data_IF_154028732026
#
_entry.id   IF_154028732026
#
_cell.length_a   1.000
_cell.length_b   1.000
_cell.length_c   1.000
_cell.angle_alpha   90.00
_cell.angle_beta   90.00
_cell.angle_gamma   90.00
#
_symmetry.space_group_name_H-M   'P 1'
#
loop_
_entity.id
_entity.type
_entity.pdbx_description
1 polymer ?
#
# COMPACT_ATOMS: atom_id res chain seq x y z
N UNK A 1 -23.86 -33.68 11.04
CA UNK A 1 -22.58 -34.02 11.13
C UNK A 1 -21.63 -33.00 10.30
N UNK A 2 -20.86 -32.17 11.06
CA UNK A 2 -19.93 -31.44 10.58
C UNK A 2 -18.88 -31.94 9.37
N UNK A 3 -18.60 -31.55 8.60
CA UNK A 3 -17.63 -31.89 7.33
C UNK A 3 -16.73 -30.51 6.92
N UNK A 4 -16.04 -30.43 8.16
CA UNK A 4 -14.56 -29.00 7.90
C UNK A 4 -13.66 -29.63 7.58
N UNK A 5 -12.70 -28.90 6.58
CA UNK A 5 -11.50 -28.56 6.54
C UNK A 5 -10.94 -29.50 5.95
N UNK A 6 -10.48 -29.71 4.70
CA UNK A 6 -9.10 -29.88 3.68
C UNK A 6 -8.26 -28.94 3.92
N UNK A 7 -7.61 -27.27 4.69
CA UNK A 7 -7.19 -26.60 4.42
C UNK A 7 -5.65 -26.83 3.70
N UNK A 8 -5.46 -27.01 2.59
CA UNK A 8 -4.24 -27.53 1.83
C UNK A 8 -3.65 -25.78 1.54
N UNK A 9 -2.93 -25.55 2.83
CA UNK A 9 -1.74 -24.45 2.88
C UNK A 9 -0.58 -25.26 2.17
N UNK A 10 -0.46 -24.88 0.94
CA UNK A 10 0.47 -25.23 -0.24
C UNK A 10 1.15 -23.74 0.06
N UNK A 11 2.48 -23.71 0.92
CA UNK A 11 3.40 -22.48 0.85
C UNK A 11 3.89 -22.63 -0.64
N UNK A 12 2.78 -22.17 -1.68
CA UNK A 12 3.48 -22.27 -3.11
C UNK A 12 3.60 -20.64 -3.18
N UNK A 13 5.50 -20.49 -3.13
CA UNK A 13 6.00 -19.10 -3.20
C UNK A 13 6.07 -19.56 -4.82
N UNK A 14 5.18 -19.61 -5.98
CA UNK A 14 5.01 -18.95 -6.71
C UNK A 14 5.79 -17.41 -6.61
N UNK A 15 6.76 -17.40 -7.27
CA UNK A 15 7.09 -15.88 -7.30
C UNK A 15 6.13 -15.01 -8.24
N UNK A 16 5.60 -13.98 -7.36
CA UNK A 16 4.11 -13.41 -7.62
C UNK A 16 4.74 -12.32 -8.05
N UNK A 17 4.32 -11.80 -9.45
CA UNK A 17 5.26 -10.85 -10.84
C UNK A 17 3.77 -9.85 -10.40
N UNK A 18 4.38 -8.67 -9.24
CA UNK A 18 3.95 -7.48 -9.00
C UNK A 18 3.69 -6.67 -10.25
N UNK A 19 2.31 -5.93 -10.45
CA UNK A 19 2.46 -4.96 -11.20
C UNK A 19 2.74 -3.51 -10.68
N UNK A 20 3.84 -2.88 -11.60
CA UNK A 20 4.50 -1.42 -11.15
C UNK A 20 3.54 -0.54 -12.06
N UNK A 21 3.89 0.79 -11.80
CA UNK A 21 2.90 1.97 -12.20
C UNK A 21 1.87 2.08 -11.69
N UNK A 22 1.16 2.87 -13.12
CA UNK A 22 0.04 3.56 -12.43
C UNK A 22 -1.02 2.89 -12.00
N UNK A 23 -1.85 2.88 -10.43
CA UNK A 23 -3.05 2.61 -10.44
C UNK A 23 -4.45 2.94 -11.41
N UNK A 24 -4.52 1.81 -11.29
CA UNK A 24 -6.06 2.07 -12.31
C UNK A 24 -7.69 2.43 -10.78
N UNK A 25 -8.77 2.66 -11.62
CA UNK A 25 -9.63 2.34 -10.32
C UNK A 25 -10.01 1.16 -10.21
N UNK A 26 -9.88 0.49 -10.76
CA UNK A 26 -10.52 -1.22 -10.55
C UNK A 26 -9.68 -1.67 -9.61
N UNK A 27 -8.55 -1.54 -9.36
CA UNK A 27 -7.78 -2.15 -8.40
C UNK A 27 -7.18 -1.25 -7.74
N UNK A 28 -7.63 -0.28 -7.52
CA UNK A 28 -8.13 0.74 -6.31
C UNK A 28 -9.23 0.45 -5.77
N UNK A 29 -10.36 0.11 -6.73
CA UNK A 29 -11.68 -0.15 -5.83
C UNK A 29 -11.37 -1.33 -4.83
N UNK A 30 -10.74 -2.72 -5.40
CA UNK A 30 -10.53 -3.60 -5.03
C UNK A 30 -9.91 -3.23 -3.78
N UNK A 31 -8.85 -2.71 -3.35
CA UNK A 31 -8.19 -2.07 -2.54
C UNK A 31 -8.92 -1.75 -1.23
N UNK A 32 -9.95 -1.02 -2.10
CA UNK A 32 -11.13 -0.28 -0.31
C UNK A 32 -12.01 -1.81 -0.40
N UNK A 33 -12.17 -2.25 -1.05
CA UNK A 33 -12.73 -4.04 -1.06
C UNK A 33 -12.67 -4.35 0.00
N UNK A 34 -11.06 -4.85 -0.36
CA UNK A 34 -10.29 -5.41 0.73
C UNK A 34 -10.14 -4.87 1.79
N UNK A 35 -9.94 -3.75 1.96
CA UNK A 35 -9.75 -3.35 3.57
C UNK A 35 -11.22 -2.80 4.06
N UNK A 36 -12.52 -2.97 3.42
CA UNK A 36 -13.60 -2.89 3.92
C UNK A 36 -14.02 -4.33 4.85
N UNK A 37 -13.16 -5.61 3.99
CA UNK A 37 -13.45 -6.60 4.43
C UNK A 37 -12.42 -6.92 5.51
N UNK A 38 -11.19 -6.61 5.10
CA UNK A 38 -10.17 -6.56 7.11
C UNK A 38 -10.74 -6.03 8.18
N UNK A 39 -11.55 -4.72 7.66
CA UNK A 39 -12.52 -4.12 8.94
C UNK A 39 -13.11 -5.07 9.76
N UNK A 40 -14.02 -5.48 8.37
CA UNK A 40 -15.21 -6.86 8.77
C UNK A 40 -14.65 -8.29 10.00
N UNK A 41 -13.81 -8.37 9.09
CA UNK A 41 -12.87 -10.01 9.84
C UNK A 41 -12.91 -9.28 11.32
N UNK A 42 -11.87 -8.51 11.37
CA UNK A 42 -11.28 -7.82 12.59
C UNK A 42 -12.29 -7.47 13.50
N UNK A 43 -13.62 -6.70 13.12
CA UNK A 43 -14.78 -7.09 14.24
C UNK A 43 -14.99 -8.55 14.36
N UNK A 44 -15.47 -8.98 13.68
CA UNK A 44 -15.86 -10.80 14.05
C UNK A 44 -15.16 -11.17 14.90
N UNK A 45 -13.97 -10.92 15.12
CA UNK A 45 -12.46 -11.13 15.88
C UNK A 45 -12.43 -10.65 17.54
N UNK A 46 -13.17 -9.68 17.87
CA UNK A 46 -13.30 -8.44 18.49
C UNK A 46 -14.47 -9.38 19.68
N UNK A 47 -14.88 -9.78 19.11
CA UNK A 47 -16.08 -10.72 20.27
C UNK A 47 -15.45 -12.04 20.68
N UNK A 48 -14.48 -12.41 20.30
CA UNK A 48 -13.70 -13.81 20.73
C UNK A 48 -12.34 -12.83 21.68
N UNK A 49 -12.22 -13.18 22.44
CA UNK A 49 -10.94 -12.79 23.37
C UNK A 49 -9.84 -13.41 23.26
N UNK A 50 -9.69 -14.20 22.61
CA UNK A 50 -8.07 -15.13 22.45
C UNK A 50 -7.33 -14.68 21.29
N UNK A 51 -7.63 -13.68 20.31
CA UNK A 51 -6.92 -13.30 18.73
C UNK A 51 -6.33 -12.09 18.76
N UNK A 52 -6.11 -11.66 20.13
CA UNK A 52 -5.53 -9.86 20.09
C UNK A 52 -4.16 -9.85 20.08
N UNK A 53 -3.62 -10.04 18.82
CA UNK A 53 -2.20 -10.47 18.91
C UNK A 53 -1.49 -10.60 17.16
N UNK A 54 -2.31 -10.34 16.35
CA UNK A 54 -1.62 -10.68 15.10
C UNK A 54 -1.01 -9.53 14.24
N UNK A 55 0.60 -9.22 14.53
CA UNK A 55 1.20 -8.24 13.76
C UNK A 55 0.96 -7.61 12.59
N UNK A 56 0.75 -6.23 12.45
CA UNK A 56 0.56 -5.75 11.22
C UNK A 56 0.65 -6.06 9.95
N UNK A 57 2.23 -6.78 10.09
CA UNK A 57 2.58 -7.87 8.81
C UNK A 57 1.18 -9.01 7.99
N UNK A 58 0.94 -9.70 9.22
CA UNK A 58 -0.08 -10.40 8.81
C UNK A 58 -1.37 -9.74 8.27
N UNK A 59 -1.65 -8.70 8.55
CA UNK A 59 -2.60 -7.40 8.11
C UNK A 59 -2.32 -7.58 6.49
N UNK A 60 -1.42 -6.51 6.17
CA UNK A 60 -1.09 -6.61 4.47
C UNK A 60 -1.14 -7.70 4.00
N UNK A 61 -0.63 -8.99 4.37
CA UNK A 61 0.25 -10.05 3.36
C UNK A 61 -1.86 -10.93 3.13
N UNK A 62 -2.63 -10.46 4.25
CA UNK A 62 -4.23 -11.25 3.70
C UNK A 62 -4.69 -9.75 2.65
N UNK A 63 -4.52 -8.97 2.64
CA UNK A 63 -4.71 -8.30 1.99
C UNK A 63 -4.26 -7.98 0.33
N UNK A 64 -3.10 -8.13 0.43
CA UNK A 64 -2.13 -8.66 -0.84
C UNK A 64 -3.12 -9.97 -1.34
N UNK A 65 -3.17 -11.22 -0.39
CA UNK A 65 -3.57 -12.11 -0.93
C UNK A 65 -4.97 -11.98 -1.64
N UNK A 66 -5.93 -11.05 -1.02
CA UNK A 66 -7.35 -10.77 -1.34
C UNK A 66 -7.18 -9.94 -2.38
N UNK A 67 -6.50 -9.11 -2.81
CA UNK A 67 -5.97 -8.10 -4.13
C UNK A 67 -5.48 -9.13 -5.10
N UNK A 68 -4.81 -10.07 -5.35
CA UNK A 68 -4.26 -10.74 -5.92
C UNK A 68 -5.26 -11.67 -6.33
N UNK A 69 -5.71 -12.26 -5.65
CA UNK A 69 -7.22 -13.42 -5.89
C UNK A 69 -8.49 -12.53 -6.69
N UNK A 70 -8.64 -11.02 -6.68
CA UNK A 70 -9.70 -10.05 -7.37
C UNK A 70 -8.65 -9.45 -9.16
N UNK A 71 -7.49 -9.96 -8.95
CA UNK A 71 -6.55 -9.44 -10.32
C UNK A 71 -5.59 -8.41 -10.08
N UNK A 72 -5.65 -7.53 -9.02
CA UNK A 72 -4.89 -6.70 -8.62
C UNK A 72 -3.53 -7.03 -8.14
N UNK A 73 -2.84 -7.37 -9.31
CA UNK A 73 -1.12 -7.95 -8.90
C UNK A 73 -0.27 -6.62 -8.41
N UNK A 74 -0.82 -6.32 -6.76
CA UNK A 74 0.01 -5.62 -5.93
C UNK A 74 0.43 -6.56 -4.63
N UNK A 75 1.75 -5.81 -4.72
CA UNK A 75 2.50 -6.42 -3.46
C UNK A 75 1.63 -5.82 -2.14
N UNK A 76 2.14 -6.29 -0.93
CA UNK A 76 2.08 -5.99 -0.05
C UNK A 76 2.08 -4.24 0.74
N UNK A 77 3.79 -4.02 0.03
CA UNK A 77 3.73 -2.49 0.40
C UNK A 77 3.07 -1.65 -0.42
N UNK A 78 2.74 -2.20 -1.97
CA UNK A 78 2.28 -1.50 -3.11
C UNK A 78 0.27 -0.88 -2.67
N UNK A 79 0.04 -1.85 -1.68
CA UNK A 79 -0.94 -1.90 -1.20
C UNK A 79 -1.43 -0.96 0.21
N UNK A 80 -0.41 -0.92 0.89
CA UNK A 80 0.13 -0.13 2.00
C UNK A 80 0.13 1.29 1.51
N UNK A 81 1.05 1.43 0.67
CA UNK A 81 1.82 3.15 0.16
C UNK A 81 0.38 3.49 -0.66
N UNK A 82 -0.79 3.60 -1.27
CA UNK A 82 -1.21 3.20 -1.79
C UNK A 82 -2.79 3.74 -0.89
N UNK A 83 -3.12 2.84 -0.05
CA UNK A 83 -4.03 3.22 0.96
C UNK A 83 -3.66 4.15 1.96
N UNK A 84 -2.04 4.64 2.35
CA UNK A 84 -1.76 5.70 2.97
C UNK A 84 -1.80 6.88 2.42
N UNK A 85 -1.62 7.03 1.01
CA UNK A 85 -1.80 8.16 0.41
C UNK A 85 -3.72 8.73 0.24
N UNK A 86 -4.30 6.99 -0.21
CA UNK A 86 -5.41 7.77 -0.80
C UNK A 86 -6.29 8.03 0.58
N UNK A 87 -5.90 7.51 2.02
CA UNK A 87 -6.60 7.95 3.26
C UNK A 87 -6.32 9.26 3.09
N UNK A 88 -5.05 9.83 3.40
CA UNK A 88 -4.33 11.41 3.27
C UNK A 88 -4.84 12.32 2.45
N UNK A 89 -5.49 11.95 1.01
CA UNK A 89 -6.01 12.39 0.20
C UNK A 89 -7.37 12.54 0.40
N UNK A 90 -8.15 11.72 1.24
CA UNK A 90 -9.82 11.81 1.63
C UNK A 90 -9.87 12.37 2.45
N UNK A 91 -8.92 12.35 3.78
CA UNK A 91 -8.95 13.33 4.96
C UNK A 91 -8.92 15.20 4.17
N UNK A 92 -7.94 15.41 3.34
CA UNK A 92 -7.78 16.66 2.53
C UNK A 92 -9.12 17.07 2.21
N UNK A 93 -10.13 16.29 1.41
CA UNK A 93 -10.98 16.66 0.24
C UNK A 93 -11.92 16.82 1.21
N UNK A 94 -12.32 16.04 2.56
CA UNK A 94 -13.70 15.92 3.52
C UNK A 94 -13.10 16.80 3.88
N UNK A 95 -12.06 17.52 4.64
CA UNK A 95 -11.41 18.60 5.35
C UNK A 95 -12.49 19.68 4.72
N UNK A 96 -11.61 20.00 3.37
CA UNK A 96 -11.95 21.09 2.28
C UNK A 96 -13.87 21.43 2.04
N UNK A 97 -14.45 20.08 1.77
CA UNK A 97 -16.46 20.13 1.62
C UNK A 97 -16.53 20.75 3.23
N UNK A 98 -15.81 20.19 4.23
CA UNK A 98 -16.37 20.93 5.52
C UNK A 98 -16.60 22.53 5.59
N UNK A 99 -15.40 22.87 5.29
CA UNK A 99 -14.94 24.33 5.64
C UNK A 99 -15.56 25.13 4.55
N UNK A 100 -16.19 24.23 3.87
CA UNK A 100 -17.00 25.24 2.76
C UNK A 100 -18.36 24.97 3.04
N UNK A 101 -19.09 24.37 3.57
CA UNK A 101 -20.07 24.35 4.31
C UNK A 101 -20.60 24.97 5.51
N UNK A 102 -18.93 25.43 6.35
CA UNK A 102 -18.66 26.21 7.25
C UNK A 102 -18.56 27.68 6.91
N UNK A 103 -18.42 28.07 6.08
CA UNK A 103 -18.21 29.34 5.16
C UNK A 103 -19.36 29.67 4.42
N UNK A 104 -20.44 29.17 4.49
CA UNK A 104 -21.79 29.35 3.85
C UNK A 104 -21.32 29.17 2.39
N UNK A 105 -19.96 28.43 1.19
CA UNK A 105 -20.05 28.24 0.15
C UNK A 105 -20.96 27.52 -0.88
N UNK A 106 -21.52 28.08 -1.61
CA UNK A 106 -22.40 27.39 -2.28
C UNK A 106 -22.16 26.39 -2.99
N UNK A 107 -22.33 25.38 -3.74
CA UNK A 107 -22.18 24.13 -4.40
C UNK A 107 -20.86 24.34 -5.72
N UNK A 108 -20.92 25.42 -5.86
CA UNK A 108 -20.38 25.68 -7.48
C UNK A 108 -19.00 25.56 -6.83
N UNK A 109 -18.22 25.35 -5.69
CA UNK A 109 -16.93 25.96 -5.02
C UNK A 109 -16.72 24.34 -4.31
N UNK A 110 -16.88 23.24 -4.50
CA UNK A 110 -16.95 21.67 -4.13
C UNK A 110 -15.64 20.93 -4.90
N UNK A 111 -15.11 20.54 -4.21
CA UNK A 111 -13.91 19.82 -5.01
C UNK A 111 -14.24 19.37 -6.25
N UNK A 112 -15.80 18.57 -6.20
CA UNK A 112 -15.94 18.14 -7.46
C UNK A 112 -15.89 19.09 -8.76
N UNK A 113 -16.40 19.87 -8.73
CA UNK A 113 -16.41 21.53 -9.54
C UNK A 113 -15.62 22.24 -9.50
N UNK A 114 -14.74 22.48 -9.09
CA UNK A 114 -13.29 23.24 -8.99
C UNK A 114 -12.02 22.73 -10.05
N UNK A 115 -11.70 23.54 -10.78
CA UNK A 115 -10.54 23.43 -12.10
C UNK A 115 -9.69 23.14 -11.18
N UNK A 116 -9.00 21.61 -11.72
CA UNK A 116 -7.59 21.29 -11.25
C UNK A 116 -6.14 22.47 -10.72
N UNK A 117 -6.51 23.93 -11.50
CA UNK A 117 -5.73 24.52 -11.02
C UNK A 117 -5.95 25.38 -9.67
N UNK A 118 -7.08 25.63 -9.54
CA UNK A 118 -7.79 25.68 -8.03
C UNK A 118 -7.69 24.75 -7.12
N UNK A 119 -8.16 23.06 -7.10
CA UNK A 119 -7.21 22.04 -6.59
C UNK A 119 -6.01 22.21 -5.87
N UNK A 120 -4.55 22.89 -6.66
CA UNK A 120 -3.49 22.92 -6.37
C UNK A 120 -3.77 24.06 -5.60
N UNK A 121 -4.15 25.08 -5.98
CA UNK A 121 -4.08 26.31 -5.03
C UNK A 121 -4.71 25.96 -3.59
N UNK A 122 -5.74 25.49 -3.60
CA UNK A 122 -6.45 24.79 -2.59
C UNK A 122 -5.73 23.68 -1.54
N UNK A 123 -4.14 23.06 -2.19
CA UNK A 123 -3.47 22.33 -1.65
C UNK A 123 -4.31 20.52 -1.57
N UNK A 124 -5.27 20.75 -2.38
CA UNK A 124 -5.97 19.51 -2.75
C UNK A 124 -5.79 18.54 -3.76
N UNK A 125 -5.81 17.36 -3.54
CA UNK A 125 -5.77 16.30 -4.55
C UNK A 125 -6.30 16.40 -6.04
N UNK A 126 -5.31 15.97 -6.88
CA UNK A 126 -5.49 16.19 -8.38
C UNK A 126 -6.74 15.12 -8.50
N UNK A 127 -6.21 13.85 -8.27
CA UNK A 127 -7.30 12.58 -9.17
C UNK A 127 -8.06 11.90 -8.02
N UNK A 128 -8.41 13.09 -6.92
CA UNK A 128 -9.60 12.06 -6.34
C UNK A 128 -10.56 11.71 -6.85
N UNK A 129 -11.80 10.39 -7.14
CA UNK A 129 -12.21 10.36 -8.04
C UNK A 129 -14.21 10.28 -6.96
N UNK A 130 -14.61 10.72 -7.47
CA UNK A 130 -16.00 10.72 -6.84
C UNK A 130 -16.64 9.24 -5.97
N UNK A 131 -16.12 7.65 -7.37
CA UNK A 131 -16.51 6.86 -6.53
C UNK A 131 -15.61 6.33 -5.44
N UNK A 132 -14.38 6.76 -5.50
CA UNK A 132 -13.21 6.24 -4.94
C UNK A 132 -13.76 6.99 -3.46
N UNK A 133 -13.87 8.05 -3.58
CA UNK A 133 -14.17 9.41 -2.25
C UNK A 133 -15.96 8.26 -1.29
N UNK A 134 -16.59 7.84 -2.47
CA UNK A 134 -17.67 7.44 -1.80
C UNK A 134 -17.56 5.82 -0.99
N UNK A 135 -16.44 5.06 -1.64
CA UNK A 135 -16.44 4.00 -1.20
C UNK A 135 -15.52 4.14 -0.07
N UNK A 136 -14.73 4.99 0.08
CA UNK A 136 -13.92 5.70 1.28
C UNK A 136 -14.58 6.31 2.30
N UNK A 137 -15.60 7.05 2.16
CA UNK A 137 -16.89 7.47 2.96
C UNK A 137 -17.02 6.42 3.73
N UNK A 138 -17.79 5.36 3.01
CA UNK A 138 -18.45 3.66 3.43
C UNK A 138 -17.21 3.26 4.55
N UNK A 139 -16.04 2.74 4.11
CA UNK A 139 -15.18 2.04 5.26
C UNK A 139 -15.14 3.20 6.15
N UNK A 140 -14.70 4.37 6.09
CA UNK A 140 -14.58 5.62 7.92
C UNK A 140 -16.30 5.65 8.32
N UNK A 141 -16.82 6.19 8.15
CA UNK A 141 -17.93 6.32 8.44
C UNK A 141 -18.37 5.11 9.33
N UNK A 142 -18.37 4.20 8.46
CA UNK A 142 -18.80 2.82 9.41
C UNK A 142 -17.49 2.28 10.36
N UNK A 143 -16.48 3.22 10.43
CA UNK A 143 -15.66 3.27 11.59
C UNK A 143 -15.71 4.13 12.34
N UNK A 144 -16.47 5.45 11.95
CA UNK A 144 -17.01 6.67 13.11
C UNK A 144 -17.87 6.41 13.81
N UNK A 145 -19.06 5.98 13.38
CA UNK A 145 -20.18 5.65 14.26
C UNK A 145 -19.77 4.64 15.25
N UNK A 146 -18.67 3.53 15.09
CA UNK A 146 -17.92 3.05 16.35
C UNK A 146 -17.52 3.80 17.59
N UNK A 147 -16.65 4.79 16.92
CA UNK A 147 -16.18 5.73 18.14
C UNK A 147 -17.52 6.30 18.67
N UNK A 148 -18.39 6.63 18.63
CA UNK A 148 -19.43 7.70 18.87
C UNK A 148 -20.47 6.97 19.81
N UNK A 149 -20.56 5.74 19.78
CA UNK A 149 -20.90 4.32 20.39
C UNK A 149 -19.99 4.07 21.36
N UNK A 150 -19.01 3.96 21.28
CA UNK A 150 -18.16 3.48 22.55
C UNK A 150 -17.47 4.45 23.26
N UNK A 151 -18.20 5.92 23.91
CA UNK A 151 -17.90 7.29 24.32
C UNK A 151 -19.35 7.63 25.08
N UNK A 152 -19.83 6.89 25.75
CA UNK A 152 -21.31 7.11 26.18
C UNK A 152 -21.44 6.57 27.83
N UNK A 153 -20.95 7.22 28.45
CA UNK A 153 -21.25 6.95 30.22
C UNK A 153 -21.39 8.69 30.44
N UNK A 154 -22.31 9.40 31.47
CA UNK A 154 -22.83 10.41 31.98
C UNK A 154 -23.15 11.24 31.18
N UNK A 155 -24.35 10.97 30.50
CA UNK A 155 -25.70 12.03 30.98
C UNK A 155 -25.17 13.93 30.55
N UNK A 156 -26.45 14.54 29.95
CA UNK A 156 -26.83 15.46 30.08
C UNK A 156 -28.73 15.75 29.52
N UNK A 157 -29.70 15.48 30.89
CA UNK A 157 -30.69 15.53 30.54
C UNK A 157 -31.46 16.97 30.02
N UNK A 158 -31.93 17.57 29.40
CA UNK A 158 -32.96 18.67 29.30
C UNK A 158 -34.43 18.14 28.12
N UNK A 159 -35.50 18.55 28.51
CA UNK A 159 -36.16 18.10 27.41
C UNK A 159 -36.78 19.59 26.94
N UNK A 160 -37.44 19.96 25.74
CA UNK A 160 -38.99 20.45 25.75
C UNK A 160 -39.53 20.18 24.22
N UNK A 161 -40.79 20.12 24.21
CA UNK A 161 -41.47 19.45 23.48
C UNK A 161 -43.20 20.41 22.91
N UNK A 162 -42.80 20.54 21.69
CA UNK A 162 -44.49 20.78 21.15
C UNK A 162 -44.46 20.18 19.75
N UNK A 163 -45.58 19.26 19.49
CA UNK A 163 -46.81 19.12 19.63
C UNK A 163 -47.78 19.66 18.52
N UNK A 164 -47.78 19.39 17.21
CA UNK A 164 -49.76 19.87 17.14
C UNK A 164 -49.76 18.50 16.45
N UNK A 165 -51.16 18.17 16.60
CA UNK A 165 -51.90 17.17 16.24
C UNK A 165 -53.58 17.02 15.21
N UNK A 166 -53.70 16.24 14.47
CA UNK A 166 -54.97 15.71 14.42
C UNK A 166 -54.95 14.12 13.81
N UNK A 167 -56.47 13.59 14.28
CA UNK A 167 -57.12 12.43 14.52
C UNK A 167 -58.11 12.36 14.14
N UNK A 168 -58.14 11.09 12.98
CA UNK A 168 -59.37 10.54 13.39
C UNK A 168 -59.57 8.83 13.18
N UNK A 169 -60.69 8.31 14.41
CA UNK A 169 -60.18 6.62 13.75
C UNK A 169 -61.38 5.93 13.86
N UNK A 170 -61.59 5.10 12.55
CA UNK A 170 -62.43 3.87 12.98
C UNK A 170 -62.19 2.52 12.35
N UNK A 171 -62.54 1.57 13.41
CA UNK A 171 -62.73 -0.08 12.73
C UNK A 171 -62.20 -0.60 11.84
N UNK A 172 -61.33 -1.45 11.93
CA UNK A 172 -60.91 -2.26 11.48
C UNK A 172 -61.64 -3.42 10.37
N UNK A 173 -61.63 -4.18 9.82
CA UNK A 173 -61.79 -5.06 8.82
C UNK A 173 -60.62 -6.31 8.62
N UNK A 174 -60.57 -7.43 8.53
CA UNK A 174 -59.90 -9.05 8.43
C UNK A 174 -59.82 -9.05 6.95
N UNK A 175 -58.68 -9.52 6.07
CA UNK A 175 -58.70 -9.92 5.28
C UNK A 175 -57.35 -9.97 4.57
N UNK A 176 -56.74 -11.43 4.48
CA UNK A 176 -56.05 -12.05 3.26
C UNK A 176 -55.08 -11.71 2.51
N UNK A 177 -53.91 -11.93 2.75
CA UNK A 177 -52.81 -11.78 1.51
C UNK A 177 -53.01 -12.06 0.40
N UNK A 178 -52.32 -11.53 -0.94
CA UNK A 178 -52.22 -11.65 -2.24
C UNK A 178 -51.55 -12.46 -2.97
N UNK A 179 -51.88 -14.00 -4.03
CA UNK A 179 -50.88 -14.52 -4.29
C UNK A 179 -49.81 -13.71 -5.42
N UNK A 180 -48.92 -14.96 -5.99
CA UNK A 180 -47.78 -14.39 -6.77
C UNK A 180 -48.42 -14.52 -8.45
N UNK A 181 -48.04 -13.11 -8.68
CA UNK A 181 -47.90 -13.18 -10.12
C UNK A 181 -46.65 -13.43 -10.94
N UNK A 182 -46.36 -14.56 -11.56
CA UNK A 182 -45.08 -14.90 -12.43
C UNK A 182 -45.40 -14.65 -13.65
N UNK A 183 -44.50 -13.76 -14.09
CA UNK A 183 -44.58 -13.67 -15.86
C UNK A 183 -43.07 -14.22 -16.29
N UNK A 184 -43.23 -15.03 -17.36
CA UNK A 184 -42.22 -15.32 -18.18
C UNK A 184 -41.38 -14.84 -18.98
N UNK A 185 -39.93 -14.33 -19.07
CA UNK A 185 -39.87 -13.43 -20.03
C UNK A 185 -38.85 -14.40 -20.59
N UNK A 186 -38.91 -13.84 -22.07
CA UNK A 186 -38.55 -14.52 -23.26
C UNK A 186 -37.01 -13.78 -23.60
N UNK A 187 -35.92 -14.90 -23.71
CA UNK A 187 -34.68 -14.67 -24.11
C UNK A 187 -34.64 -14.71 -25.50
N UNK A 188 -33.74 -13.26 -26.08
CA UNK A 188 -33.77 -13.32 -27.74
C UNK A 188 -32.22 -13.99 -27.80
N UNK A 189 -32.09 -14.27 -28.92
CA UNK A 189 -30.86 -15.12 -29.42
C UNK A 189 -29.53 -14.34 -29.67
N UNK A 190 -28.44 -15.32 -28.96
CA UNK A 190 -26.98 -14.46 -29.28
C UNK A 190 -27.02 -14.78 -30.74
N UNK A 191 -26.29 -14.13 -31.23
CA UNK A 191 -25.28 -13.90 -33.03
C UNK A 191 -24.19 -13.82 -32.32
N UNK A 192 -23.58 -15.16 -33.10
CA UNK A 192 -22.08 -15.59 -33.03
C UNK A 192 -21.48 -14.89 -34.79
N UNK A 193 -20.49 -14.22 -34.08
CA UNK A 193 -19.57 -13.22 -34.74
C UNK A 193 -18.50 -13.97 -35.27
N UNK A 194 -17.78 -14.38 -36.26
CA UNK A 194 -16.28 -15.37 -36.57
C UNK A 194 -15.45 -14.42 -35.86
N UNK A 195 -14.02 -14.92 -35.64
CA UNK A 195 -12.80 -14.06 -35.23
C UNK A 195 -11.97 -14.04 -36.43
N UNK A 196 -11.14 -13.39 -36.51
CA UNK A 196 -10.47 -12.55 -37.65
C UNK A 196 -8.86 -13.56 -37.52
N UNK A 197 -8.39 -13.37 -38.53
CA UNK A 197 -7.12 -14.66 -38.74
C UNK A 197 -5.93 -14.04 -37.64
N UNK A 198 -5.19 -14.46 -37.82
CA UNK A 198 -3.86 -13.98 -37.01
C UNK A 198 -2.85 -13.77 -38.30
N UNK A 199 -2.75 -12.14 -38.13
CA UNK A 199 -1.30 -11.21 -38.63
C UNK A 199 -0.05 -11.84 -38.23
N UNK A 200 0.47 -11.93 -39.25
CA UNK A 200 2.11 -12.85 -39.06
C UNK A 200 2.94 -11.36 -38.91
N UNK A 201 3.31 -11.53 -37.85
CA UNK A 201 4.52 -10.06 -37.56
C UNK A 201 6.04 -10.26 -37.54
N UNK A 202 6.55 -10.08 -39.02
CA UNK A 202 8.22 -9.75 -39.37
C UNK A 202 8.99 -8.82 -38.44
N UNK A 203 9.90 -9.37 -38.08
CA UNK A 203 10.66 -8.33 -37.13
C UNK A 203 11.67 -7.34 -37.64
N UNK A 204 11.73 -6.14 -36.97
CA UNK A 204 12.51 -4.99 -37.31
C UNK A 204 12.81 -4.24 -36.28
N UNK A 205 13.68 -3.09 -35.85
CA UNK A 205 14.74 -3.00 -34.93
C UNK A 205 14.04 -1.83 -33.69
N UNK A 206 15.25 -1.83 -32.57
CA UNK A 206 15.13 -1.19 -31.84
C UNK A 206 15.30 0.37 -32.13
N UNK A 207 14.44 1.06 -31.70
CA UNK A 207 14.83 2.41 -31.65
C UNK A 207 14.89 3.46 -30.41
N UNK A 208 16.07 4.03 -30.07
CA UNK A 208 16.51 4.47 -28.69
C UNK A 208 15.98 5.76 -28.54
N UNK A 209 15.00 6.34 -27.89
CA UNK A 209 14.48 7.14 -27.08
C UNK A 209 15.45 7.93 -26.51
N UNK A 210 16.44 9.17 -26.94
CA UNK A 210 17.10 10.37 -26.41
C UNK A 210 15.66 11.37 -26.29
N UNK A 211 15.32 11.93 -24.99
CA UNK A 211 15.22 13.57 -25.18
C UNK A 211 14.36 13.14 -23.69
N UNK A 212 14.78 14.61 -22.89
CA UNK A 212 14.88 14.68 -21.81
C UNK A 212 14.93 16.28 -21.24
N UNK A 213 13.74 17.27 -21.12
CA UNK A 213 14.17 18.47 -20.98
C UNK A 213 14.63 18.69 -19.33
N UNK A 214 15.54 20.46 -19.32
CA UNK A 214 15.87 20.55 -18.46
C UNK A 214 14.62 21.58 -17.48
N UNK A 215 14.44 21.12 -15.75
CA UNK A 215 14.15 22.12 -15.01
C UNK A 215 15.13 23.30 -14.71
N UNK A 216 14.99 24.81 -15.02
CA UNK A 216 15.43 25.62 -14.15
C UNK A 216 15.24 25.58 -13.04
N UNK A 217 16.44 26.98 -12.54
CA UNK A 217 16.03 27.81 -10.83
C UNK A 217 14.82 27.97 -10.80
N UNK A 218 14.88 27.72 -9.12
CA UNK A 218 14.40 28.79 -8.34
C UNK A 218 14.52 28.54 -7.13
N UNK A 219 15.13 29.24 -6.24
CA UNK A 219 15.02 30.19 -4.80
C UNK A 219 15.00 29.63 -3.49
N UNK A 220 15.83 29.72 -2.57
CA UNK A 220 15.58 30.34 -1.48
C UNK A 220 14.98 29.83 -0.18
N UNK A 221 15.82 30.45 1.04
CA UNK A 221 15.11 30.05 2.71
C UNK A 221 15.31 28.56 3.05
N UNK A 222 15.45 28.55 3.95
CA UNK A 222 16.15 29.20 5.22
C UNK A 222 16.39 27.68 6.47
N UNK A 223 16.86 27.89 7.87
CA UNK A 223 17.48 28.88 8.39
C UNK A 223 18.32 28.22 9.92
N UNK A 224 19.69 28.38 9.78
CA UNK A 224 20.12 28.38 10.99
C UNK A 224 21.51 29.46 11.70
N UNK A 225 21.88 29.73 12.59
CA UNK A 225 22.73 30.74 13.30
C UNK A 225 24.52 30.47 13.61
N UNK A 226 24.86 31.49 13.66
CA UNK A 226 26.61 30.45 13.80
C UNK A 226 27.82 31.93 13.72
N UNK A 227 27.94 33.11 14.89
CA UNK A 227 28.89 33.91 14.30
C UNK A 227 30.21 33.51 15.38
N UNK A 228 30.88 33.49 15.22
CA UNK A 228 31.58 34.99 15.46
C UNK A 228 32.97 35.72 14.79
N UNK A 229 32.49 37.00 14.36
CA UNK A 229 33.64 37.85 13.97
C UNK A 229 35.05 38.15 14.31
N UNK A 230 35.92 38.59 13.11
CA UNK A 230 37.05 39.58 13.78
C UNK A 230 36.88 40.70 12.97
N UNK A 231 37.12 42.19 14.01
CA UNK A 231 37.64 43.37 13.67
C UNK A 231 38.77 43.44 13.22
N UNK A 232 38.87 44.59 11.95
CA UNK A 232 39.89 45.14 11.78
C UNK A 232 39.33 46.72 11.22
N UNK A 233 40.16 47.87 11.45
CA UNK A 233 39.60 49.04 11.14
C UNK A 233 40.57 50.25 10.29
N UNK A 234 40.39 50.90 9.96
CA UNK A 234 41.34 52.08 9.40
C UNK A 234 41.49 52.33 7.57
N UNK A 235 41.11 53.36 6.67
CA UNK A 235 40.88 54.42 7.06
C UNK A 235 41.37 55.58 5.92
N UNK A 236 40.89 56.51 5.48
CA UNK A 236 41.37 57.35 4.15
C UNK A 236 41.66 56.67 3.05
N UNK A 237 41.12 57.32 1.94
CA UNK A 237 41.76 58.41 1.66
C UNK A 237 43.02 58.60 0.10
N UNK A 238 41.97 58.96 -1.16
CA UNK A 238 42.68 59.89 -2.01
C UNK A 238 43.66 59.32 -3.33
N UNK A 239 42.88 60.07 -4.20
CA UNK A 239 43.85 60.61 -5.29
C UNK A 239 44.09 59.50 -6.63
N UNK A 240 43.47 59.89 -7.83
CA UNK A 240 43.75 59.03 -8.75
C UNK A 240 45.12 58.82 -9.71
N UNK A 241 45.65 58.17 -10.66
CA UNK A 241 46.58 58.77 -11.37
C UNK A 241 46.64 57.14 -12.38
N UNK A 242 47.42 57.24 -13.66
CA UNK A 242 46.69 56.25 -14.82
C UNK A 242 47.90 55.58 -14.71
N UNK A 243 47.88 54.05 -15.59
CA UNK A 243 48.88 53.10 -16.10
C UNK A 243 48.28 52.17 -16.57
N UNK A 244 48.63 51.33 -17.74
CA UNK A 244 49.05 50.72 -18.05
C UNK A 244 49.54 49.64 -16.90
N UNK A 245 49.31 47.69 -17.04
CA UNK A 245 49.75 47.11 -18.44
C UNK A 245 49.16 45.91 -17.97
N UNK A 246 49.39 45.54 -19.41
CA UNK A 246 47.92 44.53 -19.84
C UNK A 246 49.01 43.08 -20.11
N UNK A 247 48.86 42.56 -18.74
CA UNK A 247 49.44 41.09 -18.60
C UNK A 247 48.86 40.48 -17.47
N UNK A 248 47.68 39.79 -17.41
CA UNK A 248 46.55 39.62 -16.69
C UNK A 248 45.93 38.12 -16.76
N UNK A 249 46.04 37.44 -17.84
CA UNK A 249 44.56 36.75 -18.18
C UNK A 249 45.33 35.37 -18.24
N UNK A 250 46.20 35.18 -18.02
CA UNK A 250 47.09 33.51 -18.15
C UNK A 250 46.68 32.48 -16.72
N UNK A 251 47.12 33.84 -15.83
CA UNK A 251 47.00 33.62 -14.25
C UNK A 251 45.64 32.97 -13.52
N UNK A 252 44.69 33.86 -14.22
CA UNK A 252 42.90 33.32 -13.84
C UNK A 252 42.79 32.46 -14.49
N UNK A 253 42.78 32.19 -16.11
CA UNK A 253 42.79 30.98 -16.55
C UNK A 253 43.50 29.76 -15.80
N UNK A 254 44.70 30.04 -15.61
CA UNK A 254 44.98 28.79 -14.95
C UNK A 254 44.73 28.52 -13.57
N UNK A 255 44.21 29.79 -12.83
CA UNK A 255 43.58 29.62 -11.49
C UNK A 255 42.49 28.53 -11.57
N UNK A 256 41.13 29.21 -12.54
CA UNK A 256 39.66 28.34 -12.82
C UNK A 256 40.09 27.02 -13.17
N UNK A 257 41.38 27.01 -14.14
CA UNK A 257 41.77 25.08 -14.58
C UNK A 257 42.10 24.19 -13.33
N UNK A 258 42.62 24.83 -12.34
CA UNK A 258 42.88 24.26 -10.73
C UNK A 258 41.86 24.34 -10.23
N UNK A 259 40.96 25.04 -10.09
CA UNK A 259 39.62 24.76 -9.18
C UNK A 259 38.73 23.58 -10.26
N UNK A 260 38.64 23.90 -11.24
CA UNK A 260 37.77 22.95 -11.62
C UNK A 260 38.12 21.34 -11.74
N UNK A 261 39.62 21.46 -12.08
CA UNK A 261 40.59 20.08 -11.47
C UNK A 261 40.09 19.45 -10.14
N UNK A 262 40.16 20.49 -8.91
CA UNK A 262 39.99 20.11 -7.84
C UNK A 262 38.28 19.67 -7.49
N UNK A 263 37.29 20.67 -8.06
CA UNK A 263 35.98 20.28 -8.02
C UNK A 263 35.63 18.83 -9.15
N UNK A 264 36.26 18.70 -9.57
CA UNK A 264 35.96 17.31 -10.59
C UNK A 264 36.56 16.10 -10.08
N UNK A 265 37.87 16.52 -9.36
CA UNK A 265 38.21 15.30 -8.81
C UNK A 265 37.52 14.74 -6.95
N UNK A 266 36.98 15.86 -6.65
CA UNK A 266 35.91 15.75 -5.36
C UNK A 266 34.78 15.28 -5.81
N UNK A 267 34.44 15.39 -7.10
CA UNK A 267 33.19 14.71 -7.59
C UNK A 267 33.06 13.02 -7.47
N UNK A 268 34.48 13.48 -8.75
CA UNK A 268 34.84 11.36 -8.89
C UNK A 268 35.02 10.81 -7.59
N UNK A 269 35.52 11.49 -6.72
CA UNK A 269 35.84 10.44 -5.19
C UNK A 269 34.75 10.55 -4.89
N UNK A 270 33.67 11.61 -4.78
CA UNK A 270 32.11 11.40 -3.94
C UNK A 270 31.51 10.02 -4.66
N UNK A 271 31.71 10.07 -5.90
CA UNK A 271 31.30 8.82 -7.03
C UNK A 271 31.61 7.69 -6.24
N UNK A 272 32.47 7.59 -6.37
CA UNK A 272 33.61 6.48 -6.42
C UNK A 272 33.42 5.83 -4.57
N UNK A 273 33.00 6.81 -3.57
CA UNK A 273 32.42 6.19 -2.32
C UNK A 273 31.11 5.92 -2.46
N UNK A 274 30.07 6.22 -3.22
CA UNK A 274 28.55 6.42 -3.42
C UNK A 274 28.75 4.84 -3.86
N UNK A 275 29.08 4.18 -4.85
CA UNK A 275 29.44 3.13 -5.40
C UNK A 275 30.46 2.08 -4.57
N UNK A 276 30.95 2.08 -3.76
CA UNK A 276 31.41 1.66 -2.97
C UNK A 276 30.75 1.07 -1.91
N UNK A 277 29.78 1.93 -1.28
CA UNK A 277 28.57 1.81 -0.65
C UNK A 277 27.33 1.24 -0.99
N UNK A 278 27.20 1.40 -2.18
CA UNK A 278 25.74 0.40 -2.46
C UNK A 278 26.14 -0.72 -2.82
N UNK A 279 27.92 -1.03 -2.99
CA UNK A 279 28.57 -2.51 -3.21
C UNK A 279 28.53 -3.51 -2.28
N UNK A 280 28.76 -2.36 -1.10
CA UNK A 280 28.92 -3.11 0.26
C UNK A 280 27.35 -3.60 0.89
N UNK A 281 26.78 -2.79 0.21
CA UNK A 281 24.76 -2.74 0.93
C UNK A 281 24.65 -3.90 -0.24
N UNK A 282 24.90 -4.10 -1.29
CA UNK A 282 24.39 -5.14 -2.36
C UNK A 282 24.76 -6.83 -1.40
N UNK A 283 26.18 -6.80 -1.62
CA UNK A 283 26.71 -7.87 -0.72
C UNK A 283 26.54 -8.42 0.45
N UNK A 284 25.68 -6.80 1.54
CA UNK A 284 25.16 -7.76 2.77
C UNK A 284 23.62 -8.36 2.72
N UNK A 285 23.09 -7.82 1.84
CA UNK A 285 21.87 -7.92 1.17
C UNK A 285 22.14 -9.66 0.80
N UNK A 286 23.11 -10.19 0.07
CA UNK A 286 23.42 -11.08 -0.73
C UNK A 286 23.51 -12.18 0.29
N UNK A 287 24.63 -11.89 1.62
CA UNK A 287 24.95 -13.08 2.83
C UNK A 287 23.60 -12.87 3.60
N UNK A 288 22.57 -11.99 3.76
CA UNK A 288 21.72 -12.32 4.64
C UNK A 288 20.42 -13.27 3.93
N UNK A 289 20.22 -13.59 2.47
CA UNK A 289 19.60 -14.22 1.75
C UNK A 289 20.28 -15.60 1.67
N UNK A 290 21.55 -15.81 1.51
CA UNK A 290 22.58 -16.75 1.52
C UNK A 290 21.76 -17.46 2.96
N UNK A 291 22.05 -16.92 4.04
CA UNK A 291 22.13 -17.29 5.48
C UNK A 291 20.72 -17.86 5.62
N UNK A 292 19.58 -16.71 4.72
CA UNK A 292 18.16 -17.46 5.24
C UNK A 292 18.05 -18.73 4.57
N UNK A 293 18.55 -19.04 3.28
CA UNK A 293 18.34 -20.03 2.57
C UNK A 293 18.94 -21.42 3.10
N UNK A 294 20.16 -21.38 3.88
CA UNK A 294 20.80 -21.94 4.47
C UNK A 294 19.78 -22.63 5.83
N UNK A 295 19.27 -21.42 6.54
CA UNK A 295 18.66 -21.92 8.11
C UNK A 295 17.20 -22.68 7.17
N UNK A 296 16.30 -22.38 5.99
CA UNK A 296 15.52 -23.01 6.05
C UNK A 296 15.81 -24.58 5.11
N UNK A 297 17.01 -24.72 4.30
CA UNK A 297 17.48 -25.68 4.33
C UNK A 297 17.99 -26.78 5.44
N UNK A 298 18.28 -26.33 6.13
CA UNK A 298 19.13 -26.84 7.67
C UNK A 298 17.67 -27.20 8.83
N UNK A 299 16.80 -26.84 8.36
CA UNK A 299 15.42 -26.86 8.97
C UNK A 299 14.99 -27.89 8.41
N UNK A 300 14.90 -27.66 7.06
CA UNK A 300 14.42 -29.18 5.95
C UNK A 300 14.97 -30.39 6.07
N UNK A 301 16.15 -30.40 6.63
CA UNK A 301 17.10 -31.59 6.61
C UNK A 301 16.55 -31.90 8.39
N UNK A 302 16.59 -31.42 9.14
CA UNK A 302 16.01 -31.60 10.57
C UNK A 302 14.51 -32.22 10.46
N UNK A 303 13.81 -31.42 9.99
CA UNK A 303 12.89 -32.27 9.94
C UNK A 303 12.56 -33.64 9.29
N UNK A 304 13.52 -33.68 8.06
CA UNK A 304 13.56 -34.75 7.20
C UNK A 304 13.90 -36.19 8.11
N UNK A 305 14.97 -35.63 9.09
CA UNK A 305 16.06 -36.84 9.85
C UNK A 305 15.09 -36.80 11.01
N UNK A 306 13.64 -35.98 11.51
CA UNK A 306 12.91 -35.95 12.52
C UNK A 306 11.86 -37.49 11.55
N UNK A 307 11.41 -37.31 10.65
CA UNK A 307 10.33 -38.46 10.20
C UNK A 307 11.62 -39.56 10.19
N UNK A 308 12.36 -39.50 9.23
CA UNK A 308 13.31 -41.06 9.31
C UNK A 308 13.34 -41.85 10.94
N UNK A 309 13.30 -41.30 11.84
CA UNK A 309 13.59 -41.51 13.27
C UNK A 309 12.30 -41.78 13.84
N UNK A 310 10.94 -41.57 13.16
CA UNK A 310 10.03 -42.41 13.52
C UNK A 310 9.34 -43.32 12.69
N UNK A 311 10.31 -43.26 11.67
CA UNK A 311 9.94 -44.46 10.80
C UNK A 311 10.77 -45.75 11.49
N UNK A 312 11.79 -45.01 11.67
CA UNK A 312 12.50 -46.54 12.51
C UNK A 312 11.98 -46.59 13.68
N UNK A 313 11.39 -45.92 14.17
CA UNK A 313 11.10 -46.27 15.51
C UNK A 313 9.58 -47.16 15.26
N UNK A 314 8.95 -46.87 14.68
CA UNK A 314 7.80 -47.89 13.72
C UNK A 314 8.00 -49.16 13.61
N UNK A 315 9.39 -49.62 12.41
CA UNK A 315 9.73 -50.32 11.96
C UNK A 315 9.78 -51.78 13.80
N UNK A 316 11.14 -50.73 14.41
CA UNK A 316 11.44 -51.46 15.37
C UNK A 316 10.14 -51.41 16.12
N UNK A 317 9.08 -51.03 16.12
CA UNK A 317 7.70 -51.60 17.18
C UNK A 317 6.96 -52.78 16.67
N UNK A 318 6.95 -52.74 14.87
CA UNK A 318 6.58 -53.77 13.92
C UNK A 318 7.32 -54.62 14.40
N UNK A 319 8.32 -54.93 14.01
CA UNK A 319 9.48 -56.03 14.43
C UNK A 319 8.99 -56.61 16.00
N UNK A 320 8.88 -55.96 17.24
CA UNK A 320 8.56 -56.49 18.05
C UNK A 320 7.03 -57.06 18.37
N UNK A 321 6.27 -56.07 17.70
CA UNK A 321 4.96 -57.10 17.89
C UNK A 321 4.91 -58.35 16.77
N UNK A 322 5.49 -58.33 15.62
CA UNK A 322 5.98 -59.73 15.28
C UNK A 322 6.68 -60.72 15.75
N UNK A 323 7.96 -60.37 16.21
CA UNK A 323 8.16 -61.39 17.34
C UNK A 323 7.49 -61.72 18.64
N UNK A 324 6.03 -60.78 19.09
CA UNK A 324 5.55 -61.09 20.18
C UNK A 324 4.32 -62.51 19.56
N UNK A 325 3.74 -61.85 18.21
CA UNK A 325 2.93 -62.67 17.69
C UNK A 325 3.65 -64.48 17.38
N UNK A 326 5.08 -64.39 16.71
CA UNK A 326 5.17 -65.95 16.88
C UNK A 326 5.87 -66.56 18.25
N UNK A 327 6.20 -65.85 19.42
CA UNK A 327 5.93 -66.46 20.29
C UNK A 327 4.84 -67.41 21.24
N UNK A 328 4.20 -66.51 20.88
CA UNK A 328 2.55 -66.82 21.44
C UNK A 328 2.07 -67.56 20.66
N UNK A 329 2.19 -68.07 19.47
CA UNK A 329 2.05 -69.54 18.38
C UNK A 329 2.52 -70.25 18.59
N UNK A 330 3.80 -70.18 18.96
CA UNK A 330 4.59 -71.67 19.38
C UNK A 330 4.42 -71.83 20.75
N UNK A 331 3.86 -71.03 21.44
CA UNK A 331 3.12 -71.52 23.31
C UNK A 331 1.98 -72.52 23.08
N UNK A 332 1.17 -72.07 22.02
CA UNK A 332 -0.27 -72.46 21.89
C UNK A 332 -0.41 -73.76 21.24
N UNK A 333 0.66 -74.19 20.46
CA UNK A 333 1.12 -75.29 19.62
C UNK A 333 1.91 -76.59 20.54
N UNK A 334 1.47 -76.52 22.07
CA UNK A 334 1.88 -77.94 22.69
C UNK A 334 0.96 -78.47 24.00
#
# INVERSE_FOLDING_TARGET
MDLTMANQGGNNTVLRDYRKGNWTLQETMVLIEAKRMDDERRMKRLGDTSERGKPAELRWKWVEDYCWKKGCLRSQNQCNDKWDNLMRDFKKVREFERRLMERGGGEEKSYWRIEKNERKDNNLPSNMLIHIYEALVDVVERKGQRVAAGSGGAGSSSANAVVEKSTINVLGHHSIPPPMLQYPIIQPPTILLPPPPPSQTSPEPPILPSSQPLPASDSDTSEYSGSPAKRRKKRDGGTATAGVETSGDGATLQEVGSAISKSASIIAEAIQSCEEREERRHRELLRVHERRLQIEESKAEINRQGINGLVDAINKLANSILALAAHKSQSSSK
#
